data_IF_323883259029
#
_entry.id   IF_323883259029
#
_cell.length_a   1.000
_cell.length_b   1.000
_cell.length_c   1.000
_cell.angle_alpha   90.00
_cell.angle_beta   90.00
_cell.angle_gamma   90.00
#
_symmetry.space_group_name_H-M   'P 1'
#
loop_
_entity.id
_entity.type
_entity.pdbx_description
1 polymer ?
#
# COMPACT_ATOMS: atom_id res chain seq x y z
N UNK A 1 -7.78 -17.23 29.44
CA UNK A 1 -7.07 -17.74 28.65
C UNK A 1 -7.09 -17.51 27.36
N UNK A 2 -6.06 -17.03 26.59
CA UNK A 2 -5.87 -16.76 25.71
C UNK A 2 -5.54 -17.74 24.69
N UNK A 3 -6.03 -17.47 23.09
CA UNK A 3 -5.85 -17.94 22.05
C UNK A 3 -5.39 -17.26 20.45
N UNK A 4 -4.59 -18.06 20.05
CA UNK A 4 -4.27 -17.37 18.48
C UNK A 4 -5.38 -18.13 17.54
N UNK A 5 -6.30 -17.50 16.90
CA UNK A 5 -6.83 -18.27 15.68
C UNK A 5 -6.77 -17.72 14.37
N UNK A 6 -6.32 -19.03 13.34
CA UNK A 6 -6.42 -18.41 12.25
C UNK A 6 -7.44 -18.85 11.38
N UNK A 7 -8.29 -17.98 10.12
CA UNK A 7 -9.52 -18.84 9.76
C UNK A 7 -9.95 -17.58 8.77
N UNK A 8 -11.34 -18.19 8.11
CA UNK A 8 -12.07 -17.34 7.36
C UNK A 8 -12.94 -16.78 8.40
N UNK A 9 -13.06 -15.27 7.77
CA UNK A 9 -14.53 -14.84 8.38
C UNK A 9 -15.69 -14.79 6.68
N UNK A 10 -16.59 -15.22 7.21
CA UNK A 10 -17.91 -15.22 6.20
C UNK A 10 -19.08 -14.38 7.16
N UNK A 11 -19.79 -13.41 6.69
CA UNK A 11 -20.93 -12.71 7.17
C UNK A 11 -21.81 -12.58 5.57
N UNK A 12 -23.15 -13.03 6.74
CA UNK A 12 -24.41 -13.11 5.75
C UNK A 12 -24.91 -11.99 6.71
N UNK A 13 -25.19 -10.61 6.90
CA UNK A 13 -25.61 -9.47 7.28
C UNK A 13 -25.90 -9.44 8.84
N UNK A 14 -26.68 -10.24 9.28
CA UNK A 14 -27.07 -10.33 10.67
C UNK A 14 -26.14 -11.13 11.36
N UNK A 15 -25.11 -12.04 10.99
CA UNK A 15 -24.32 -12.88 11.87
C UNK A 15 -23.11 -13.34 10.69
N UNK A 16 -21.51 -12.35 11.61
CA UNK A 16 -20.94 -13.22 11.43
C UNK A 16 -20.17 -14.30 11.69
N UNK A 17 -20.16 -15.01 11.17
CA UNK A 17 -19.28 -16.46 11.53
C UNK A 17 -17.76 -16.82 10.94
N UNK A 18 -16.93 -17.49 11.62
CA UNK A 18 -15.70 -17.65 11.43
C UNK A 18 -15.55 -18.87 11.23
N UNK A 19 -14.82 -19.76 10.46
CA UNK A 19 -14.32 -20.77 10.61
C UNK A 19 -13.08 -21.01 9.92
N UNK A 20 -12.34 -21.36 11.42
CA UNK A 20 -11.09 -21.68 11.80
C UNK A 20 -10.46 -22.77 11.29
N UNK A 21 -9.00 -22.65 10.78
CA UNK A 21 -8.00 -23.33 10.04
C UNK A 21 -6.95 -23.80 10.92
N UNK A 22 -6.53 -22.91 12.19
CA UNK A 22 -5.52 -23.18 13.14
C UNK A 22 -6.59 -22.20 14.43
N UNK A 23 -5.71 -23.41 15.75
CA UNK A 23 -6.33 -22.58 17.21
C UNK A 23 -5.15 -22.97 17.87
N UNK A 24 -4.29 -22.10 18.95
CA UNK A 24 -3.52 -22.38 19.35
C UNK A 24 -3.29 -21.99 20.52
N UNK A 25 -3.17 -22.13 21.98
CA UNK A 25 -3.10 -21.30 23.18
C UNK A 25 -1.72 -20.69 22.63
N UNK A 26 -2.15 -18.73 23.40
CA UNK A 26 -0.95 -18.09 23.58
C UNK A 26 -0.39 -18.62 25.25
N UNK A 27 1.22 -18.79 24.74
CA UNK A 27 2.19 -18.52 25.49
C UNK A 27 2.53 -17.53 26.13
N UNK A 28 2.90 -16.49 25.24
CA UNK A 28 3.42 -15.61 25.13
C UNK A 28 2.47 -14.64 25.16
N UNK A 29 2.28 -13.43 26.47
CA UNK A 29 1.13 -12.15 26.42
C UNK A 29 1.92 -11.39 25.46
N UNK A 30 2.26 -11.00 24.94
CA UNK A 30 3.21 -9.73 23.93
C UNK A 30 2.76 -10.21 22.60
N UNK A 31 2.38 -11.69 22.31
CA UNK A 31 1.27 -11.64 21.13
C UNK A 31 0.22 -11.05 20.87
N UNK A 32 -0.13 -10.69 22.35
CA UNK A 32 -1.59 -9.97 21.83
C UNK A 32 -1.57 -8.89 21.42
N UNK A 33 -0.46 -7.97 22.34
CA UNK A 33 -0.48 -6.34 22.26
C UNK A 33 0.58 -6.49 20.43
N UNK A 34 1.18 -7.48 20.08
CA UNK A 34 1.29 -7.37 18.76
C UNK A 34 0.67 -7.45 18.00
N UNK A 35 -0.99 -8.02 17.93
CA UNK A 35 -1.67 -8.66 17.42
C UNK A 35 -2.85 -7.22 17.17
N UNK A 36 -2.41 -6.08 18.62
CA UNK A 36 -3.16 -4.92 18.10
C UNK A 36 -2.70 -4.22 17.14
N UNK A 37 -1.23 -3.80 17.50
CA UNK A 37 -0.65 -3.09 16.60
C UNK A 37 -0.49 -3.85 15.35
N UNK A 38 -0.65 -4.81 14.86
CA UNK A 38 -0.73 -5.05 13.53
C UNK A 38 -2.37 -5.05 13.30
N UNK A 39 -2.96 -5.54 13.91
CA UNK A 39 -4.62 -4.61 13.27
C UNK A 39 -4.80 -3.31 13.01
N UNK A 40 -4.05 -2.41 13.90
CA UNK A 40 -3.90 -0.97 13.28
C UNK A 40 -3.35 -0.47 11.94
N UNK A 41 -1.58 -1.49 11.99
CA UNK A 41 -1.12 -1.10 10.90
C UNK A 41 -1.97 -1.77 9.71
N UNK A 42 -2.45 -2.51 9.58
CA UNK A 42 -3.12 -3.29 8.42
C UNK A 42 -4.28 -2.47 8.02
N UNK A 43 -5.25 -1.72 9.39
CA UNK A 43 -5.96 -1.19 8.77
C UNK A 43 -5.55 0.26 8.31
N UNK A 44 -4.81 0.72 8.62
CA UNK A 44 -3.92 1.87 8.36
C UNK A 44 -3.60 1.82 6.59
N UNK A 45 -3.01 0.71 6.15
CA UNK A 45 -2.71 0.07 4.56
C UNK A 45 -3.67 -0.37 3.90
N UNK A 46 -4.90 -0.84 4.11
CA UNK A 46 -5.58 -0.92 3.90
C UNK A 46 -6.56 0.04 3.12
N UNK A 47 -6.70 1.13 4.45
CA UNK A 47 -7.51 2.13 4.65
C UNK A 47 -6.74 3.34 3.21
N UNK A 48 -5.77 3.89 3.32
CA UNK A 48 -4.92 4.75 2.76
C UNK A 48 -4.57 4.51 1.25
N UNK A 49 -5.09 3.05 0.49
CA UNK A 49 -5.06 2.10 -0.74
C UNK A 49 -6.61 2.49 -1.29
N UNK A 50 -7.28 2.41 -0.28
CA UNK A 50 -8.74 2.50 -0.75
C UNK A 50 -9.23 4.15 -1.03
N UNK A 51 -8.53 5.44 -0.02
CA UNK A 51 -8.54 7.07 -0.06
C UNK A 51 -8.04 7.53 -1.57
N UNK A 52 -7.88 6.78 -2.77
CA UNK A 52 -7.53 6.92 -4.13
C UNK A 52 -8.76 6.41 -4.91
N UNK A 53 -10.05 5.78 -4.35
CA UNK A 53 -10.39 5.17 -5.56
C UNK A 53 -11.72 5.30 -4.76
N UNK A 54 -12.88 5.76 -5.48
CA UNK A 54 -14.76 5.88 -5.07
C UNK A 54 -15.06 4.39 -5.50
N UNK A 55 -15.36 3.88 -4.31
CA UNK A 55 -15.80 2.38 -4.37
C UNK A 55 -16.66 2.42 -4.88
N UNK A 56 -16.45 1.51 -6.44
CA UNK A 56 -17.92 1.13 -7.40
C UNK A 56 -17.83 0.13 -6.24
N UNK A 57 -19.69 -0.10 -5.73
CA UNK A 57 -20.42 -1.46 -5.32
C UNK A 57 -20.75 -1.66 -6.40
N UNK A 58 -20.31 -2.70 -7.31
CA UNK A 58 -21.12 -3.88 -8.46
C UNK A 58 -21.15 -5.07 -7.19
N UNK A 59 -22.18 -5.32 -6.60
CA UNK A 59 -22.74 -6.55 -6.55
C UNK A 59 -22.78 -6.97 -7.74
N UNK A 60 -22.24 -8.41 -7.92
CA UNK A 60 -22.77 -9.34 -9.06
C UNK A 60 -22.43 -10.74 -8.72
N UNK A 61 -22.91 -11.36 -7.92
CA UNK A 61 -23.36 -12.83 -8.00
C UNK A 61 -22.72 -13.77 -8.96
N UNK A 62 -21.77 -14.47 -8.92
CA UNK A 62 -21.82 -15.24 -9.67
C UNK A 62 -20.90 -16.88 -9.25
N UNK A 63 -21.54 -18.16 -8.93
CA UNK A 63 -21.01 -19.16 -9.02
C UNK A 63 -20.42 -19.50 -9.77
N UNK A 64 -19.69 -20.14 -9.88
CA UNK A 64 -19.60 -22.02 -10.81
C UNK A 64 -17.89 -22.35 -10.60
N UNK A 65 -18.16 -23.83 -10.05
CA UNK A 65 -16.98 -24.53 -9.80
C UNK A 65 -17.00 -25.55 -11.73
N UNK A 66 -15.98 -25.45 -11.77
CA UNK A 66 -15.60 -26.82 -12.74
C UNK A 66 -13.87 -27.19 -12.26
N UNK A 67 -13.80 -28.54 -12.05
CA UNK A 67 -12.74 -28.90 -12.18
C UNK A 67 -12.41 -29.98 -13.28
N UNK A 68 -11.30 -29.72 -13.88
CA UNK A 68 -11.57 -30.39 -15.63
C UNK A 68 -9.79 -30.57 -15.94
N UNK A 69 -9.64 -31.84 -16.30
CA UNK A 69 -7.87 -32.03 -16.51
C UNK A 69 -7.38 -31.84 -17.90
N UNK A 70 -6.39 -31.85 -18.52
CA UNK A 70 -5.55 -32.12 -19.54
C UNK A 70 -5.24 -30.92 -20.47
N UNK A 71 -4.93 -30.55 -21.52
CA UNK A 71 -3.42 -30.79 -21.84
C UNK A 71 -3.11 -30.26 -22.90
N UNK A 72 -1.39 -30.40 -22.41
CA UNK A 72 -0.24 -29.71 -23.52
C UNK A 72 -0.53 -29.11 -25.31
N UNK A 73 -0.18 -27.96 -25.15
CA UNK A 73 0.43 -27.70 -26.80
C UNK A 73 0.93 -26.16 -26.63
N UNK A 74 2.17 -25.72 -27.23
CA UNK A 74 2.83 -24.40 -27.47
C UNK A 74 2.36 -24.03 -29.29
N UNK A 75 2.96 -23.03 -29.12
CA UNK A 75 2.62 -21.35 -29.33
C UNK A 75 2.18 -20.66 -30.43
N UNK A 76 2.02 -19.54 -30.62
CA UNK A 76 2.44 -18.70 -31.80
C UNK A 76 1.32 -17.10 -31.78
N UNK A 77 2.57 -16.47 -31.69
CA UNK A 77 2.54 -14.54 -32.18
C UNK A 77 1.13 -14.13 -32.41
N UNK A 78 1.24 -13.04 -31.83
CA UNK A 78 1.29 -11.67 -32.80
C UNK A 78 -0.43 -10.91 -32.57
N UNK A 79 -0.70 -10.04 -31.97
CA UNK A 79 -1.07 -9.17 -32.22
C UNK A 79 -1.52 -7.84 -30.73
N UNK A 80 -0.84 -6.64 -31.52
CA UNK A 80 -0.98 -5.07 -30.86
C UNK A 80 -2.20 -5.01 -30.53
N UNK A 81 -2.56 -4.47 -29.60
CA UNK A 81 -3.77 -3.46 -29.37
C UNK A 81 -3.40 -2.60 -28.32
N UNK A 82 -3.70 -1.26 -28.56
CA UNK A 82 -3.09 -0.09 -27.59
C UNK A 82 -3.77 -0.48 -25.79
N UNK A 83 -3.34 -0.22 -24.85
CA UNK A 83 -3.89 -0.22 -23.87
C UNK A 83 -4.69 1.50 -23.44
N UNK A 84 -5.65 1.51 -22.62
CA UNK A 84 -5.84 3.38 -22.69
C UNK A 84 -5.48 3.67 -21.46
N UNK A 85 -4.83 4.66 -21.70
CA UNK A 85 -3.77 5.07 -20.61
C UNK A 85 -5.62 5.57 -19.90
N UNK A 86 -5.43 5.77 -18.48
CA UNK A 86 -6.65 5.76 -17.85
C UNK A 86 -6.12 6.50 -17.29
N UNK A 87 -5.54 8.10 -16.98
CA UNK A 87 -5.40 9.15 -16.34
C UNK A 87 -6.23 9.17 -15.12
N UNK A 88 -5.53 8.97 -14.23
CA UNK A 88 -6.77 9.06 -12.98
C UNK A 88 -5.72 8.50 -11.85
N UNK A 89 -4.81 9.41 -11.47
CA UNK A 89 -4.42 9.24 -9.87
C UNK A 89 -3.31 10.99 -10.30
N UNK A 90 -3.47 11.96 -9.65
CA UNK A 90 -2.83 13.25 -9.74
C UNK A 90 -2.02 13.36 -8.42
N UNK A 91 -2.62 12.72 -7.28
CA UNK A 91 -2.13 13.32 -5.72
C UNK A 91 -1.30 12.38 -5.74
N UNK A 92 -2.21 11.01 -5.70
CA UNK A 92 -1.33 9.47 -5.16
C UNK A 92 -0.31 9.45 -5.95
N UNK A 93 -0.15 9.80 -7.01
CA UNK A 93 0.91 9.45 -8.22
C UNK A 93 2.07 10.54 -7.84
N UNK A 94 1.84 11.72 -7.23
CA UNK A 94 2.51 12.68 -7.02
C UNK A 94 3.05 12.41 -5.36
N UNK A 95 2.90 11.66 -4.53
CA UNK A 95 2.96 11.60 -3.38
C UNK A 95 3.99 10.55 -3.44
N UNK A 96 3.71 9.04 -4.67
CA UNK A 96 5.04 8.08 -4.71
C UNK A 96 5.84 8.79 -5.50
N UNK A 97 6.01 9.72 -6.46
CA UNK A 97 6.73 9.84 -7.27
C UNK A 97 7.95 10.77 -6.34
N UNK A 98 7.31 11.71 -5.39
CA UNK A 98 8.09 11.97 -4.69
C UNK A 98 8.55 11.46 -3.25
N UNK A 99 8.23 10.61 -2.88
CA UNK A 99 9.28 8.89 -2.18
C UNK A 99 9.52 8.29 -3.39
N UNK A 100 9.49 7.85 -4.40
CA UNK A 100 10.79 7.51 -5.43
C UNK A 100 11.82 8.05 -5.60
N UNK A 101 11.55 9.14 -5.78
CA UNK A 101 12.55 10.07 -5.64
C UNK A 101 13.20 9.94 -4.64
N UNK A 102 13.83 10.17 -3.26
CA UNK A 102 14.10 10.11 -2.04
C UNK A 102 14.64 8.35 -1.69
N UNK A 103 14.32 7.80 -2.45
CA UNK A 103 14.24 6.56 -2.41
C UNK A 103 15.51 6.32 -3.89
N UNK A 104 15.87 6.85 -4.67
CA UNK A 104 17.25 7.07 -5.98
C UNK A 104 18.34 6.52 -4.88
N UNK A 105 19.12 5.14 -5.77
CA UNK A 105 20.34 5.52 -4.46
C UNK A 105 21.84 6.44 -4.39
N UNK A 106 21.16 7.24 -5.19
CA UNK A 106 22.20 8.15 -4.93
C UNK A 106 21.63 9.32 -3.78
N UNK A 107 20.27 9.11 -3.35
CA UNK A 107 19.76 9.79 -2.06
C UNK A 107 19.41 9.35 -0.97
N UNK A 108 19.85 7.79 -1.03
CA UNK A 108 19.99 7.07 -0.02
C UNK A 108 21.05 7.01 0.35
N UNK A 109 22.18 7.01 -0.08
CA UNK A 109 23.62 7.01 -0.19
C UNK A 109 24.41 8.73 0.65
N UNK A 110 23.16 9.39 0.32
CA UNK A 110 23.44 10.81 1.04
C UNK A 110 23.42 10.74 2.55
N UNK A 111 24.43 11.13 3.59
CA UNK A 111 24.75 11.10 4.73
C UNK A 111 23.63 11.72 5.21
N UNK A 112 23.40 12.99 4.70
CA UNK A 112 22.27 14.03 5.32
C UNK A 112 21.19 14.34 4.81
N UNK A 113 20.72 13.24 3.92
CA UNK A 113 19.46 13.09 3.17
C UNK A 113 19.46 14.29 1.53
N UNK A 114 18.14 14.80 1.82
CA UNK A 114 17.93 15.63 0.48
C UNK A 114 17.64 16.85 0.87
N UNK A 115 17.67 18.06 0.26
CA UNK A 115 16.63 19.25 0.56
C UNK A 115 16.11 19.59 -0.12
N UNK A 116 14.93 20.39 0.38
CA UNK A 116 13.41 20.19 -0.23
C UNK A 116 13.83 21.07 -1.36
N UNK A 117 14.70 21.75 -2.12
CA UNK A 117 15.41 22.96 -2.69
C UNK A 117 15.66 21.94 -4.05
N UNK A 118 16.27 20.88 -3.77
CA UNK A 118 16.65 19.60 -4.81
C UNK A 118 15.47 18.88 -5.25
N UNK A 119 14.26 18.26 -4.40
CA UNK A 119 13.34 18.20 -5.01
C UNK A 119 12.88 19.02 -6.25
N UNK A 120 12.39 20.60 -5.68
CA UNK A 120 12.21 21.51 -6.12
C UNK A 120 12.11 21.49 -7.77
N UNK A 121 14.07 21.45 -7.71
CA UNK A 121 14.57 21.21 -8.73
C UNK A 121 14.24 19.64 -10.22
N UNK A 122 14.05 19.00 -9.60
CA UNK A 122 13.55 17.87 -9.92
C UNK A 122 12.06 17.74 -10.78
N UNK A 123 11.21 18.63 -9.90
CA UNK A 123 9.61 18.47 -9.94
C UNK A 123 9.38 20.05 -10.60
N UNK A 124 9.97 20.96 -11.39
CA UNK A 124 10.20 21.82 -11.77
C UNK A 124 8.73 22.90 -12.57
N UNK A 125 7.96 21.86 -12.87
CA UNK A 125 6.38 22.11 -13.31
C UNK A 125 5.11 22.10 -12.08
N UNK A 126 5.31 22.06 -10.98
CA UNK A 126 4.94 21.65 -9.81
C UNK A 126 4.86 22.65 -9.20
N UNK A 127 3.77 23.69 -8.24
CA UNK A 127 4.37 24.02 -7.42
C UNK A 127 4.21 23.99 -5.72
N UNK A 128 5.76 24.64 -5.44
CA UNK A 128 6.18 24.83 -4.38
C UNK A 128 5.58 24.02 -3.16
N UNK A 129 4.28 24.39 -2.74
CA UNK A 129 3.04 23.53 -2.11
C UNK A 129 2.93 22.24 -2.16
N UNK A 130 2.74 21.88 -3.36
CA UNK A 130 2.46 20.70 -3.64
C UNK A 130 3.53 19.85 -3.25
N UNK A 131 4.57 19.95 -3.55
CA UNK A 131 6.09 19.68 -3.02
C UNK A 131 5.71 19.45 -1.35
N UNK A 132 5.87 20.32 -0.97
CA UNK A 132 5.46 20.46 0.05
C UNK A 132 4.72 19.54 0.85
N UNK A 133 3.83 19.77 0.53
CA UNK A 133 1.65 18.80 1.21
C UNK A 133 2.44 17.66 1.03
N UNK A 134 3.62 16.89 -0.09
CA UNK A 134 3.29 15.71 -0.37
C UNK A 134 5.00 15.13 0.18
N UNK A 135 5.90 15.83 0.79
CA UNK A 135 6.66 15.40 1.83
C UNK A 135 6.11 15.42 2.85
N UNK A 136 5.18 16.38 3.54
CA UNK A 136 4.45 16.39 4.87
C UNK A 136 3.50 14.75 4.67
N UNK A 137 2.86 14.37 3.25
CA UNK A 137 2.03 13.30 4.05
C UNK A 137 2.79 12.05 3.95
N UNK A 138 4.09 12.15 2.87
CA UNK A 138 5.06 11.02 3.52
C UNK A 138 5.82 10.67 4.63
N UNK A 139 6.10 11.95 5.17
CA UNK A 139 6.07 12.33 6.96
C UNK A 139 5.70 11.88 7.68
N UNK A 140 4.44 11.97 7.63
CA UNK A 140 2.83 11.59 8.35
C UNK A 140 2.80 9.92 8.51
N UNK A 141 2.95 9.32 7.69
CA UNK A 141 2.87 8.08 7.16
C UNK A 141 4.18 7.59 7.13
N UNK A 142 5.13 7.99 7.92
CA UNK A 142 6.39 7.38 8.19
C UNK A 142 7.16 6.56 6.80
N UNK A 143 7.13 7.47 5.66
CA UNK A 143 7.87 6.85 4.87
C UNK A 143 9.39 7.53 4.16
N UNK A 144 9.18 9.39 5.09
CA UNK A 144 10.41 9.84 5.16
C UNK A 144 10.64 10.93 6.63
N UNK A 145 11.93 10.88 6.87
CA UNK A 145 12.00 11.40 8.06
C UNK A 145 12.95 12.55 8.06
N UNK A 146 12.76 13.96 8.79
CA UNK A 146 13.59 14.93 8.63
C UNK A 146 15.34 14.57 9.30
N UNK A 147 15.98 14.95 8.98
CA UNK A 147 17.69 14.27 9.39
C UNK A 147 18.27 15.65 9.98
N UNK A 148 19.04 16.51 9.42
CA UNK A 148 20.10 17.95 10.24
C UNK A 148 19.15 18.72 10.32
N UNK A 149 18.11 19.45 9.61
CA UNK A 149 16.84 20.16 9.92
C UNK A 149 15.82 20.09 9.52
N UNK A 150 15.28 21.00 9.20
CA UNK A 150 13.45 20.96 9.08
C UNK A 150 13.26 21.19 7.15
N UNK A 151 14.82 21.30 6.81
CA UNK A 151 14.19 21.19 5.08
C UNK A 151 15.31 19.71 4.75
N UNK A 152 15.75 18.96 5.00
CA UNK A 152 16.78 18.19 4.98
C UNK A 152 15.49 16.45 5.07
N UNK A 153 15.36 15.84 4.33
CA UNK A 153 14.60 14.64 4.41
C UNK A 153 14.79 13.56 3.74
N UNK A 154 15.24 12.05 4.37
CA UNK A 154 15.53 11.05 4.19
C UNK A 154 14.24 9.79 4.12
N UNK A 155 14.88 8.86 3.23
CA UNK A 155 13.77 7.54 3.18
C UNK A 155 13.96 7.70 4.15
N UNK A 156 12.99 6.42 5.07
CA UNK A 156 13.22 5.14 5.85
C UNK A 156 13.78 4.21 5.51
#
# INVERSE_FOLDING_TARGET
MYIAVIGSLKGLQERKRATAFSIRPITDFNEVTLHFIQCVRMHIENTELKAGSPARINSSMGVSFSNGFSESSTPTSLKSSPAPVTSGSSDTDLHTQVLNFFNEPANLESEHGVHVDEVLKRFKLLPKKQITDAIDYNMDSGRLYSTIDEFHYKAT
#
